data_IF_242075303539
#
_entry.id   IF_242075303539
#
_cell.length_a   1.000
_cell.length_b   1.000
_cell.length_c   1.000
_cell.angle_alpha   90.00
_cell.angle_beta   90.00
_cell.angle_gamma   90.00
#
_symmetry.space_group_name_H-M   'P 1'
#
loop_
_entity.id
_entity.type
_entity.pdbx_description
1 polymer ?
#
# COMPACT_ATOMS: atom_id res chain seq x y z
N UNK A 1 -13.87 21.90 1.66
CA UNK A 1 -14.27 20.90 1.72
C UNK A 1 -15.10 20.87 3.00
N UNK A 2 -16.19 20.65 3.57
CA UNK A 2 -16.61 20.13 4.89
C UNK A 2 -16.69 18.81 4.77
N UNK A 3 -16.20 18.02 6.12
CA UNK A 3 -16.03 16.43 6.21
C UNK A 3 -17.08 16.43 7.18
N UNK A 4 -18.10 15.43 7.72
CA UNK A 4 -19.10 15.24 8.43
C UNK A 4 -18.44 13.96 8.50
N UNK A 5 -17.96 13.47 10.14
CA UNK A 5 -17.34 12.23 10.19
C UNK A 5 -18.33 11.79 12.05
N UNK A 6 -19.87 11.09 11.52
CA UNK A 6 -20.29 10.49 12.67
C UNK A 6 -19.64 10.16 14.16
N UNK A 7 -19.96 10.71 15.42
CA UNK A 7 -19.18 10.58 16.85
C UNK A 7 -19.15 8.59 16.67
N UNK A 8 -20.29 8.16 15.97
CA UNK A 8 -20.75 6.85 16.46
C UNK A 8 -19.90 6.06 15.42
N UNK A 9 -18.93 6.28 14.55
CA UNK A 9 -18.67 5.91 13.58
C UNK A 9 -17.04 6.00 13.27
N UNK A 10 -16.50 7.47 13.18
CA UNK A 10 -15.32 7.84 13.39
C UNK A 10 -15.13 8.68 13.66
N UNK A 11 -13.37 8.59 14.29
CA UNK A 11 -12.43 9.32 14.96
C UNK A 11 -11.85 10.37 14.30
N UNK A 12 -11.88 11.75 14.11
CA UNK A 12 -11.37 12.46 13.48
C UNK A 12 -9.84 12.95 14.21
N UNK A 13 -9.25 12.02 14.97
CA UNK A 13 -7.60 12.87 15.87
C UNK A 13 -6.90 11.88 14.89
N UNK A 14 -7.02 10.81 14.36
CA UNK A 14 -5.65 10.01 13.64
C UNK A 14 -5.55 11.37 12.35
N UNK A 15 -6.66 11.89 11.42
CA UNK A 15 -6.92 12.55 10.36
C UNK A 15 -6.04 14.01 10.50
N UNK A 16 -6.69 14.55 12.04
CA UNK A 16 -5.65 15.57 12.25
C UNK A 16 -4.55 15.72 12.62
N UNK A 17 -4.32 14.52 13.44
CA UNK A 17 -2.57 14.20 13.79
C UNK A 17 -1.61 13.62 12.51
N UNK A 18 -2.36 12.78 11.73
CA UNK A 18 -1.42 12.60 10.12
C UNK A 18 -1.60 13.92 9.17
N UNK A 19 -2.23 14.57 9.31
CA UNK A 19 -2.63 16.27 8.27
C UNK A 19 -1.61 17.01 9.17
N UNK A 20 -1.12 17.52 10.11
CA UNK A 20 -0.03 18.05 10.85
C UNK A 20 1.48 17.48 10.94
N UNK A 21 1.41 16.14 10.43
CA UNK A 21 2.82 15.80 10.41
C UNK A 21 2.89 16.01 8.96
N UNK A 22 1.90 15.55 8.16
CA UNK A 22 2.53 15.79 6.17
C UNK A 22 2.56 16.97 6.00
N UNK A 23 1.77 18.21 6.60
CA UNK A 23 2.22 19.59 6.67
C UNK A 23 3.44 19.67 7.07
N UNK A 24 3.97 19.01 8.13
CA UNK A 24 5.31 19.68 8.54
C UNK A 24 6.52 18.83 8.08
N UNK A 25 6.55 18.13 6.90
CA UNK A 25 6.75 17.43 6.17
C UNK A 25 7.09 18.09 5.16
N UNK A 26 6.23 19.59 4.45
CA UNK A 26 6.01 20.01 3.28
C UNK A 26 5.30 18.95 2.22
N UNK A 27 4.71 18.02 2.92
CA UNK A 27 3.81 17.32 1.70
C UNK A 27 2.06 18.29 1.68
N UNK A 28 1.80 18.51 0.23
CA UNK A 28 0.52 18.86 0.33
C UNK A 28 -0.62 18.05 0.32
N UNK A 29 -1.45 18.07 1.26
CA UNK A 29 -2.34 17.69 2.00
C UNK A 29 -3.43 18.34 2.58
N UNK A 30 -4.69 18.42 2.61
CA UNK A 30 -5.74 19.29 2.70
C UNK A 30 -5.39 19.71 3.89
N UNK A 31 -5.80 21.52 4.26
CA UNK A 31 -5.33 21.83 5.85
C UNK A 31 -6.76 21.71 6.38
N UNK A 32 -6.46 21.69 8.06
CA UNK A 32 -7.70 22.29 8.20
C UNK A 32 -8.00 23.48 8.88
N UNK A 33 -9.21 24.21 8.21
CA UNK A 33 -9.44 25.46 8.20
C UNK A 33 -9.97 25.66 9.81
N UNK A 34 -11.19 24.62 9.59
CA UNK A 34 -12.04 24.63 11.19
C UNK A 34 -12.42 23.28 11.48
N UNK A 35 -12.62 23.35 13.00
CA UNK A 35 -12.87 22.38 13.41
C UNK A 35 -13.94 22.19 14.90
N UNK A 36 -14.74 21.42 14.59
CA UNK A 36 -15.98 21.14 15.59
C UNK A 36 -15.72 19.92 15.91
N UNK A 37 -14.71 19.42 17.08
CA UNK A 37 -14.41 18.05 17.46
C UNK A 37 -15.66 17.17 18.50
N UNK A 38 -16.76 18.62 18.83
CA UNK A 38 -17.97 17.52 20.15
C UNK A 38 -18.91 17.41 18.74
N UNK A 39 -18.93 17.66 17.32
CA UNK A 39 -19.77 17.26 16.57
C UNK A 39 -19.22 16.54 15.51
N UNK A 40 -17.64 16.68 15.21
CA UNK A 40 -17.11 15.85 14.77
C UNK A 40 -16.95 16.59 12.95
N UNK A 41 -17.36 18.22 12.58
CA UNK A 41 -17.36 18.57 11.43
C UNK A 41 -16.06 19.34 11.72
N UNK A 42 -14.98 19.10 10.08
CA UNK A 42 -13.72 19.84 10.01
C UNK A 42 -14.03 20.21 8.73
N UNK A 43 -13.69 21.80 8.81
CA UNK A 43 -13.62 22.17 7.48
C UNK A 43 -12.18 22.34 6.73
N UNK A 44 -12.22 21.76 5.51
CA UNK A 44 -10.76 21.42 5.20
C UNK A 44 -10.71 22.23 3.22
N UNK A 45 -9.27 22.64 3.51
CA UNK A 45 -8.85 22.90 2.06
C UNK A 45 -9.40 21.82 0.91
N UNK A 46 -9.59 22.71 -0.16
CA UNK A 46 -9.93 21.60 -1.79
C UNK A 46 -8.75 21.39 -2.46
N UNK A 47 -8.46 20.48 -2.56
CA UNK A 47 -7.73 20.23 -3.35
C UNK A 47 -8.04 19.72 -5.13
N UNK A 48 -8.63 20.24 -5.02
CA UNK A 48 -9.78 19.52 -6.14
C UNK A 48 -10.38 18.60 -6.63
N UNK A 49 -10.96 18.00 -7.43
CA UNK A 49 -12.04 16.84 -8.25
C UNK A 49 -11.08 15.76 -8.88
N UNK A 50 -9.75 16.05 -9.40
CA UNK A 50 -8.79 15.38 -10.63
C UNK A 50 -7.77 14.87 -9.55
N UNK A 51 -8.21 13.39 -9.88
CA UNK A 51 -6.96 12.58 -9.20
C UNK A 51 -5.68 11.78 -10.30
N UNK A 52 -4.60 11.39 -9.64
CA UNK A 52 -3.97 10.64 -10.68
C UNK A 52 -4.33 9.44 -11.60
N UNK A 53 -4.87 8.93 -10.97
CA UNK A 53 -5.87 7.70 -11.11
C UNK A 53 -6.84 8.03 -12.73
N UNK A 54 -7.20 9.41 -12.57
CA UNK A 54 -8.13 10.01 -13.39
C UNK A 54 -7.35 10.54 -14.94
N UNK A 55 -6.60 10.72 -14.51
CA UNK A 55 -5.36 11.07 -15.50
C UNK A 55 -4.20 10.46 -15.83
N UNK A 56 -4.04 9.70 -15.24
CA UNK A 56 -2.74 8.50 -15.81
C UNK A 56 -2.46 7.84 -17.21
N UNK A 57 -1.85 7.50 -17.52
CA UNK A 57 -1.27 7.56 -19.06
C UNK A 57 -0.08 6.98 -19.14
N UNK A 58 0.27 6.62 -20.46
CA UNK A 58 2.09 5.88 -20.48
C UNK A 58 2.48 7.18 -20.87
N UNK A 59 1.68 8.56 -21.74
CA UNK A 59 3.07 9.82 -21.71
C UNK A 59 2.73 10.85 -20.22
N UNK A 60 2.40 10.53 -19.53
CA UNK A 60 2.62 11.61 -18.12
C UNK A 60 2.42 10.67 -16.99
N UNK A 61 3.06 9.57 -17.27
CA UNK A 61 3.10 8.17 -15.52
C UNK A 61 4.77 8.91 -15.04
N UNK A 62 5.45 8.81 -16.14
CA UNK A 62 7.18 8.82 -15.47
C UNK A 62 6.89 10.72 -14.80
N UNK A 63 6.16 11.66 -15.16
CA UNK A 63 6.25 12.88 -14.64
C UNK A 63 5.31 12.78 -13.39
N UNK A 64 4.03 12.57 -13.51
CA UNK A 64 3.49 12.22 -11.93
C UNK A 64 4.04 11.34 -11.11
N UNK A 65 4.59 10.22 -11.26
CA UNK A 65 5.16 9.21 -10.09
C UNK A 65 6.74 9.82 -9.93
N UNK A 66 7.22 10.62 -10.40
CA UNK A 66 8.50 11.75 -10.13
C UNK A 66 7.75 12.73 -9.00
N UNK A 67 6.91 13.39 -8.94
CA UNK A 67 6.20 14.06 -8.28
C UNK A 67 5.86 13.23 -7.28
N UNK A 68 4.94 12.14 -7.09
CA UNK A 68 4.69 11.36 -6.35
C UNK A 68 5.78 10.51 -5.33
N UNK A 69 6.56 10.20 -6.13
CA UNK A 69 8.00 9.85 -5.44
C UNK A 69 8.88 11.26 -4.74
N UNK A 70 9.36 12.09 -4.85
CA UNK A 70 9.36 12.98 -4.24
C UNK A 70 8.61 13.58 -3.11
N UNK A 71 7.47 13.64 -3.25
CA UNK A 71 6.26 14.10 -2.18
C UNK A 71 6.82 12.45 -0.75
N UNK A 72 6.26 11.56 -1.34
CA UNK A 72 7.26 10.36 -0.75
C UNK A 72 8.26 10.77 0.18
N UNK A 73 9.44 10.46 -0.41
CA UNK A 73 10.48 11.10 0.30
C UNK A 73 10.52 11.84 1.48
N UNK A 74 9.59 13.22 1.07
CA UNK A 74 9.17 14.15 2.01
C UNK A 74 9.04 13.84 3.27
N UNK A 75 7.53 12.68 3.02
CA UNK A 75 7.36 12.23 3.96
C UNK A 75 7.97 11.06 5.27
N UNK A 76 8.70 10.41 4.12
CA UNK A 76 9.46 9.26 4.83
C UNK A 76 10.43 10.25 5.42
N UNK A 77 11.36 11.30 5.71
CA UNK A 77 12.15 11.95 6.05
C UNK A 77 11.90 12.63 7.15
N UNK A 78 10.79 12.98 7.53
CA UNK A 78 9.53 13.51 8.52
C UNK A 78 9.81 12.06 9.55
N UNK A 79 9.96 11.00 9.44
CA UNK A 79 9.63 9.83 10.12
C UNK A 79 10.44 10.43 11.66
N UNK A 80 9.77 9.89 12.22
CA UNK A 80 9.79 9.68 14.03
C UNK A 80 9.61 8.95 14.83
N UNK A 81 10.02 8.13 15.77
CA UNK A 81 9.07 7.33 16.78
C UNK A 81 8.96 7.64 17.91
N UNK A 82 7.39 6.99 17.71
CA UNK A 82 6.41 7.23 18.27
C UNK A 82 5.16 7.60 18.26
N UNK A 83 5.47 8.62 16.77
CA UNK A 83 4.46 9.74 16.32
C UNK A 83 3.20 8.83 15.73
N UNK A 84 3.66 7.87 14.85
CA UNK A 84 2.39 6.65 14.36
C UNK A 84 2.39 5.53 15.11
N UNK A 85 1.12 5.04 15.28
CA UNK A 85 1.05 3.29 15.52
C UNK A 85 2.38 2.20 14.24
N UNK A 86 2.78 1.65 15.15
CA UNK A 86 3.69 1.08 14.99
C UNK A 86 3.08 -0.08 13.21
N UNK A 87 4.03 -0.78 12.64
CA UNK A 87 3.45 -1.31 11.29
C UNK A 87 3.50 -3.04 12.15
N UNK A 88 3.33 -3.59 12.91
CA UNK A 88 4.19 -4.80 13.75
C UNK A 88 3.58 -6.00 13.29
N UNK A 89 4.44 -6.85 13.56
CA UNK A 89 3.93 -8.45 13.15
C UNK A 89 2.76 -8.43 13.62
N UNK A 90 1.80 -8.19 14.46
CA UNK A 90 0.74 -8.79 14.56
C UNK A 90 -0.67 -7.58 13.29
N UNK A 91 -0.16 -6.30 12.75
CA UNK A 91 -1.17 -5.77 11.86
C UNK A 91 -0.78 -6.74 10.26
N UNK A 92 0.53 -6.99 10.09
CA UNK A 92 1.00 -7.61 9.00
C UNK A 92 0.40 -8.58 9.23
N UNK A 93 0.63 -9.88 9.85
CA UNK A 93 -0.06 -11.30 9.96
C UNK A 93 -1.56 -11.08 9.67
N UNK A 94 -2.51 -10.01 10.67
CA UNK A 94 -3.79 -9.91 10.05
C UNK A 94 -4.21 -9.47 9.05
N UNK A 95 -3.13 -8.82 8.10
CA UNK A 95 -3.48 -8.50 6.91
C UNK A 95 -3.70 -9.49 5.97
N UNK A 96 -2.52 -10.66 6.40
CA UNK A 96 -2.05 -11.81 5.35
C UNK A 96 -3.09 -12.69 5.09
N UNK A 97 -4.02 -12.90 6.62
CA UNK A 97 -4.82 -13.78 6.60
C UNK A 97 -6.10 -13.75 6.06
N UNK A 98 -6.27 -12.20 5.62
CA UNK A 98 -7.63 -12.14 4.70
C UNK A 98 -7.40 -12.73 3.47
N UNK A 99 -6.39 -13.08 3.11
CA UNK A 99 -6.04 -14.10 1.62
C UNK A 99 -6.65 -15.28 2.22
N UNK A 100 -6.08 -16.11 3.24
CA UNK A 100 -6.91 -17.35 3.22
C UNK A 100 -8.56 -17.08 3.72
N UNK A 101 -8.63 -16.70 4.24
CA UNK A 101 -10.20 -16.44 4.73
C UNK A 101 -10.81 -16.17 3.95
N UNK A 102 -10.97 -15.15 3.29
CA UNK A 102 -11.87 -14.12 1.86
C UNK A 102 -11.45 -14.58 0.53
N UNK A 103 -10.43 -14.49 0.30
CA UNK A 103 -10.32 -15.36 -1.18
C UNK A 103 -9.54 -16.69 -1.42
N UNK A 104 -9.71 -17.37 -0.85
CA UNK A 104 -9.33 -18.63 -0.83
C UNK A 104 -10.80 -19.33 0.15
N UNK A 105 -10.90 -19.10 1.23
CA UNK A 105 -12.03 -19.75 1.65
C UNK A 105 -13.63 -19.26 0.86
N UNK A 106 -13.49 -18.08 0.91
CA UNK A 106 -15.13 -17.63 0.48
C UNK A 106 -15.48 -16.77 -0.73
N UNK A 107 -14.28 -16.77 -1.58
CA UNK A 107 -14.45 -16.38 -3.18
C UNK A 107 -14.23 -17.76 -4.00
N UNK A 108 -13.01 -18.37 -4.01
CA UNK A 108 -12.62 -19.43 -4.49
C UNK A 108 -13.52 -20.85 -3.92
N UNK A 109 -14.09 -20.69 -2.70
CA UNK A 109 -14.35 -21.72 -1.99
C UNK A 109 -13.99 -22.87 -1.83
N UNK A 110 -12.67 -23.06 -1.98
CA UNK A 110 -11.80 -23.99 -1.40
C UNK A 110 -11.12 -24.20 -0.06
N UNK A 111 -11.13 -25.29 0.59
CA UNK A 111 -9.93 -25.55 2.00
C UNK A 111 -8.74 -25.51 1.24
N UNK A 112 -8.31 -26.02 1.87
CA UNK A 112 -6.55 -25.46 1.94
C UNK A 112 -6.18 -27.09 2.70
N UNK A 113 -5.49 -27.63 2.46
CA UNK A 113 -4.81 -29.46 3.43
C UNK A 113 -4.28 -28.58 4.16
N UNK A 114 -3.83 -29.40 4.91
CA UNK A 114 -2.76 -29.62 6.34
C UNK A 114 -1.40 -28.66 5.67
N UNK A 115 -1.06 -29.61 4.39
CA UNK A 115 0.58 -29.05 3.99
C UNK A 115 0.19 -27.83 3.44
N UNK A 116 -0.74 -27.28 2.51
CA UNK A 116 -1.19 -25.98 2.54
C UNK A 116 -1.26 -24.95 3.20
N UNK A 117 -1.98 -25.21 3.97
CA UNK A 117 -1.70 -24.19 5.36
C UNK A 117 -0.87 -23.91 5.90
N UNK A 118 0.02 -24.90 6.43
CA UNK A 118 1.75 -24.87 6.60
C UNK A 118 2.61 -24.06 5.50
N UNK A 119 2.39 -24.38 4.39
CA UNK A 119 3.37 -23.60 3.40
C UNK A 119 3.15 -22.00 3.37
N UNK A 120 1.54 -21.97 3.34
CA UNK A 120 1.17 -20.52 3.37
C UNK A 120 1.69 -19.86 4.65
N UNK A 121 1.36 -20.59 5.81
CA UNK A 121 2.31 -20.23 7.44
C UNK A 121 3.30 -19.93 7.43
N UNK A 122 4.38 -20.70 6.61
CA UNK A 122 5.85 -20.40 6.81
C UNK A 122 6.15 -19.28 5.89
N UNK A 123 5.49 -19.20 4.86
CA UNK A 123 5.78 -18.48 3.59
C UNK A 123 5.14 -16.75 4.20
N UNK A 124 4.20 -16.25 4.97
CA UNK A 124 3.59 -15.83 5.58
C UNK A 124 4.83 -15.34 6.76
N UNK A 125 5.18 -16.09 7.91
CA UNK A 125 5.90 -15.64 8.23
C UNK A 125 7.30 -15.07 7.94
N UNK A 126 7.84 -15.58 6.57
CA UNK A 126 8.97 -15.67 5.90
C UNK A 126 8.69 -13.73 5.66
N UNK A 127 7.45 -13.66 4.97
CA UNK A 127 7.63 -12.32 4.06
C UNK A 127 6.93 -11.06 5.30
N UNK A 128 6.71 -11.74 6.85
CA UNK A 128 6.63 -10.73 7.57
C UNK A 128 8.47 -10.44 8.55
N UNK A 129 8.90 -11.49 8.95
CA UNK A 129 10.03 -11.04 9.48
C UNK A 129 10.96 -10.16 8.49
N UNK A 130 10.85 -10.15 7.01
CA UNK A 130 11.77 -9.72 6.20
C UNK A 130 11.30 -8.06 6.45
N UNK A 131 9.77 -7.97 6.09
CA UNK A 131 9.31 -6.81 6.04
C UNK A 131 9.95 -6.02 7.62
N UNK A 132 9.65 -6.68 8.38
CA UNK A 132 9.99 -6.34 10.00
C UNK A 132 11.81 -5.76 9.94
N UNK A 133 12.53 -6.67 9.05
CA UNK A 133 13.69 -6.14 8.85
C UNK A 133 14.11 -4.75 8.21
N UNK A 134 13.02 -4.51 7.42
CA UNK A 134 13.35 -3.18 6.75
C UNK A 134 13.97 -1.78 7.62
N UNK A 135 14.34 -0.80 7.48
CA UNK A 135 13.94 0.37 7.88
C UNK A 135 12.62 1.30 8.25
N UNK A 136 12.11 1.41 9.05
CA UNK A 136 10.67 1.34 9.67
C UNK A 136 10.97 3.30 9.20
N UNK A 137 10.15 3.81 8.47
CA UNK A 137 9.86 5.01 8.23
C UNK A 137 8.15 5.53 8.38
N UNK A 138 7.62 6.70 8.36
CA UNK A 138 6.06 7.20 7.93
C UNK A 138 5.62 6.88 6.83
N UNK A 139 4.37 5.32 6.93
CA UNK A 139 3.75 4.76 5.46
C UNK A 139 2.46 5.24 5.67
N UNK A 140 2.07 6.21 4.90
CA UNK A 140 0.99 6.25 4.05
C UNK A 140 0.05 5.15 4.17
N UNK A 141 0.48 3.96 3.60
CA UNK A 141 -0.76 2.80 3.74
C UNK A 141 -1.34 2.70 2.10
N UNK A 142 -1.54 3.26 2.10
CA UNK A 142 -2.81 3.45 0.52
C UNK A 142 -2.30 4.81 -0.38
N UNK A 143 -0.77 5.07 -0.44
CA UNK A 143 -0.09 5.64 -1.28
C UNK A 143 -0.49 5.36 -2.45
N UNK A 144 -1.68 5.49 -3.17
CA UNK A 144 -1.66 5.34 -4.73
C UNK A 144 -2.15 5.98 -5.69
N UNK A 145 -2.62 5.93 -6.86
CA UNK A 145 -3.18 6.98 -7.61
C UNK A 145 -4.27 7.93 -7.31
N UNK A 146 -5.16 6.80 -6.56
CA UNK A 146 -6.67 7.63 -6.61
C UNK A 146 -6.31 8.30 -5.45
N UNK A 147 -5.69 8.40 -4.80
CA UNK A 147 -5.67 8.83 -3.11
C UNK A 147 -4.15 10.07 -3.90
N UNK A 148 -3.91 10.04 -5.08
CA UNK A 148 -3.07 11.41 -5.32
C UNK A 148 -3.68 12.29 -6.27
N UNK A 149 -3.92 13.85 -5.23
CA UNK A 149 -4.77 14.51 -6.69
C UNK A 149 -3.70 15.36 -7.59
N UNK A 150 -4.54 15.65 -8.66
CA UNK A 150 -3.45 16.71 -9.71
C UNK A 150 -3.65 18.26 -8.39
N UNK A 151 -2.73 18.67 -8.48
CA UNK A 151 -3.19 20.10 -7.89
C UNK A 151 -0.81 20.80 -7.61
N UNK A 152 -1.82 22.06 -6.76
CA UNK A 152 -0.07 23.16 -6.80
C UNK A 152 -0.32 22.78 -5.52
N UNK A 153 0.76 22.61 -4.64
CA UNK A 153 2.00 22.03 -5.37
C UNK A 153 1.39 20.44 -5.34
N UNK A 154 1.85 19.59 -6.48
CA UNK A 154 1.87 18.87 -7.02
C UNK A 154 2.33 17.52 -6.30
N UNK A 155 2.04 16.21 -5.49
CA UNK A 155 0.27 16.00 -5.37
C UNK A 155 0.41 16.67 -4.28
N UNK A 156 -1.03 16.61 -4.33
CA UNK A 156 -1.85 16.65 -3.41
C UNK A 156 -1.92 15.31 -2.53
N UNK A 157 -2.11 14.97 -1.13
CA UNK A 157 -2.18 13.77 -0.37
C UNK A 157 -3.52 13.43 0.32
N UNK A 158 -4.34 12.48 -0.39
CA UNK A 158 -5.19 12.55 0.81
C UNK A 158 -5.73 10.89 1.07
N UNK A 159 -6.52 10.63 2.34
CA UNK A 159 -6.78 9.33 2.79
C UNK A 159 -5.45 8.32 3.35
N UNK A 160 -5.14 9.77 4.50
CA UNK A 160 -4.06 9.39 5.22
C UNK A 160 -4.00 8.95 6.70
N UNK A 161 -5.19 8.91 7.04
CA UNK A 161 -5.67 8.57 8.53
C UNK A 161 -4.81 7.01 9.28
N UNK A 162 -4.77 6.62 8.17
CA UNK A 162 -4.15 5.37 8.66
C UNK A 162 -2.85 4.84 8.70
N UNK A 163 -2.16 6.11 8.51
CA UNK A 163 -0.68 6.36 8.70
C UNK A 163 -0.32 5.35 9.48
N UNK A 164 0.57 4.69 9.11
CA UNK A 164 1.81 3.74 10.09
C UNK A 164 3.12 3.96 9.94
N UNK A 165 4.13 3.87 11.09
CA UNK A 165 5.44 3.41 11.27
C UNK A 165 5.62 2.02 10.96
N UNK A 166 6.75 1.98 10.04
CA UNK A 166 6.81 0.63 9.10
C UNK A 166 7.64 0.62 7.97
N UNK A 167 7.67 -0.52 7.22
CA UNK A 167 8.54 -0.85 6.04
C UNK A 167 8.83 -0.16 5.13
N UNK A 168 9.87 0.81 4.80
CA UNK A 168 10.45 1.93 3.56
C UNK A 168 9.78 1.79 2.43
N UNK A 169 9.59 0.58 1.89
CA UNK A 169 9.49 0.19 0.98
C UNK A 169 7.97 0.14 0.45
N UNK A 170 6.91 0.16 1.73
CA UNK A 170 5.96 0.21 1.23
C UNK A 170 4.66 0.78 0.51
N UNK A 171 4.78 1.98 0.46
CA UNK A 171 4.55 3.12 -0.29
C UNK A 171 4.56 2.92 -1.80
N UNK A 172 6.36 2.83 -1.58
CA UNK A 172 6.56 3.04 -3.46
C UNK A 172 6.21 1.60 -3.97
N UNK A 173 5.73 0.64 -3.41
CA UNK A 173 4.84 -0.41 -3.92
C UNK A 173 3.52 -0.51 -4.36
N UNK A 174 3.00 0.65 -3.13
CA UNK A 174 1.27 1.05 -3.35
C UNK A 174 1.18 1.93 -4.44
N UNK A 175 2.24 2.79 -4.77
CA UNK A 175 2.56 3.33 -6.13
C UNK A 175 2.42 3.17 -7.57
N UNK A 176 3.04 1.99 -7.51
CA UNK A 176 4.17 1.19 -8.84
C UNK A 176 3.66 0.35 -9.19
N UNK A 177 2.87 -0.35 -7.79
CA UNK A 177 1.95 -1.55 -7.98
C UNK A 177 0.54 -1.97 -7.72
N UNK A 178 -0.18 -0.73 -8.44
CA UNK A 178 -1.73 -0.52 -8.15
C UNK A 178 -2.59 -1.60 -8.35
N UNK A 179 -3.72 -0.97 -7.40
CA UNK A 179 -5.15 -1.82 -7.80
C UNK A 179 -5.61 -1.72 -9.47
N UNK A 180 -5.43 -0.48 -9.52
CA UNK A 180 -6.62 0.11 -10.71
C UNK A 180 -5.28 -0.12 -12.16
N UNK A 181 -4.14 0.23 -12.04
CA UNK A 181 -3.35 0.04 -13.55
C UNK A 181 -2.34 -0.53 -13.64
N UNK A 182 -1.56 -1.67 -14.21
CA UNK A 182 -0.64 -2.11 -14.08
C UNK A 182 0.47 -1.44 -15.30
N UNK A 183 1.91 -1.29 -15.00
CA UNK A 183 2.62 -0.93 -15.69
C UNK A 183 3.72 -2.14 -16.05
N UNK A 184 4.37 -1.91 -17.28
CA UNK A 184 5.53 -2.92 -17.96
C UNK A 184 6.70 -3.08 -16.97
N UNK A 185 7.46 -3.90 -16.46
CA UNK A 185 8.09 -4.35 -14.85
C UNK A 185 9.28 -3.20 -15.36
N UNK A 186 9.60 -3.26 -16.38
CA UNK A 186 11.42 -2.17 -16.79
C UNK A 186 10.57 -0.85 -16.13
N UNK A 187 9.64 -0.52 -16.50
CA UNK A 187 9.21 0.69 -15.67
C UNK A 187 9.28 0.94 -13.95
N UNK A 188 8.00 -0.05 -13.42
CA UNK A 188 8.56 -0.40 -12.11
C UNK A 188 9.53 -0.25 -11.99
N UNK A 189 10.79 -0.72 -12.58
CA UNK A 189 12.46 -1.14 -12.03
C UNK A 189 12.63 0.29 -12.36
N UNK A 190 12.53 1.09 -13.05
CA UNK A 190 13.06 2.45 -13.52
C UNK A 190 12.76 3.14 -12.26
N UNK A 191 11.57 3.50 -11.81
CA UNK A 191 11.29 4.19 -10.84
C UNK A 191 11.19 3.91 -9.31
N UNK A 192 11.70 2.07 -9.35
CA UNK A 192 12.21 1.60 -7.87
C UNK A 192 13.97 2.26 -7.53
N UNK A 193 14.56 2.41 -8.83
CA UNK A 193 15.71 2.67 -8.90
C UNK A 193 15.80 3.96 -9.08
N UNK A 194 15.02 4.96 -9.33
CA UNK A 194 14.82 6.18 -9.30
C UNK A 194 14.23 7.05 -7.79
N UNK A 195 13.73 5.87 -7.23
CA UNK A 195 13.30 6.36 -5.64
C UNK A 195 14.14 5.86 -4.86
N UNK A 196 15.18 4.38 -4.78
CA UNK A 196 16.11 4.21 -4.35
C UNK A 196 17.38 5.23 -4.25
N UNK A 197 17.97 5.44 -5.59
CA UNK A 197 18.92 6.69 -5.95
C UNK A 197 18.52 8.44 -4.84
N UNK A 198 17.27 8.87 -5.32
CA UNK A 198 16.62 9.99 -4.32
C UNK A 198 16.97 9.37 -2.73
N UNK A 199 16.22 8.92 -1.84
CA UNK A 199 16.25 8.46 -1.12
C UNK A 199 17.68 8.58 -0.13
N UNK A 200 18.79 7.72 -1.05
CA UNK A 200 20.06 7.36 -0.75
C UNK A 200 20.66 8.90 -0.46
N UNK A 201 20.64 9.51 -1.68
CA UNK A 201 21.13 11.16 -1.84
C UNK A 201 20.57 12.23 -0.55
N UNK A 202 18.86 11.66 -0.47
CA UNK A 202 18.89 12.71 0.88
C UNK A 202 18.58 12.33 2.30
N UNK A 203 19.34 10.62 2.15
CA UNK A 203 19.84 10.33 3.67
C UNK A 203 19.09 9.53 4.36
N UNK A 204 17.95 8.86 3.82
CA UNK A 204 16.98 8.10 4.00
C UNK A 204 17.46 7.18 3.72
N UNK A 205 17.85 5.67 5.49
CA UNK A 205 18.14 4.63 5.74
C UNK A 205 17.52 3.26 4.65
N UNK A 206 17.84 3.50 3.39
CA UNK A 206 17.06 2.71 1.91
C UNK A 206 18.62 1.61 2.33
N UNK A 207 18.42 0.40 1.65
CA UNK A 207 19.93 -0.72 1.61
C UNK A 207 20.38 -0.04 0.78
N UNK A 208 22.22 -0.18 0.69
CA UNK A 208 23.18 0.45 -0.10
C UNK A 208 23.18 -0.38 -1.28
N UNK A 209 22.61 -1.56 -1.01
CA UNK A 209 22.71 -2.27 -2.82
C UNK A 209 20.78 -1.93 -3.03
N UNK A 210 20.80 -1.67 -4.34
CA UNK A 210 19.62 -1.72 -5.16
C UNK A 210 19.18 -3.00 -5.14
N UNK A 211 19.73 -4.51 -5.24
CA UNK A 211 19.12 -5.67 -5.79
C UNK A 211 18.88 -6.30 -4.19
N UNK A 212 19.20 -5.69 -3.39
CA UNK A 212 18.51 -6.01 -2.00
C UNK A 212 17.31 -5.33 -1.34
N UNK A 213 17.74 -4.26 -2.08
CA UNK A 213 16.49 -2.85 -1.47
C UNK A 213 14.95 -3.48 -2.52
N UNK A 214 15.45 -3.78 -3.74
CA UNK A 214 14.51 -4.31 -4.98
C UNK A 214 13.72 -5.58 -4.53
N UNK A 215 14.51 -6.75 -3.62
CA UNK A 215 14.07 -7.54 -3.25
C UNK A 215 13.22 -6.90 -2.25
N UNK A 216 12.68 -6.33 -1.27
CA UNK A 216 12.94 -6.24 0.24
C UNK A 216 11.45 -5.33 -0.70
N UNK A 217 11.60 -4.78 -1.66
CA UNK A 217 10.45 -4.22 -2.17
C UNK A 217 9.53 -4.86 -2.94
N UNK A 218 9.89 -6.12 -4.03
CA UNK A 218 9.27 -7.20 -4.37
C UNK A 218 8.43 -8.08 -3.14
N UNK A 219 9.16 -8.30 -2.15
CA UNK A 219 8.58 -9.25 -1.01
C UNK A 219 7.76 -8.21 -0.09
N UNK A 220 7.75 -7.13 0.15
CA UNK A 220 6.83 -6.18 0.63
C UNK A 220 5.34 -6.51 -0.57
N UNK A 221 5.60 -6.07 -1.55
CA UNK A 221 4.80 -6.32 -2.69
C UNK A 221 3.87 -7.53 -2.32
N UNK A 222 4.48 -8.80 -1.80
CA UNK A 222 3.53 -9.81 -2.09
C UNK A 222 2.51 -9.93 -1.09
N UNK A 223 3.18 -9.26 0.55
CA UNK A 223 2.83 -9.35 1.40
C UNK A 223 1.33 -8.27 1.06
N UNK A 224 1.41 -7.11 0.37
CA UNK A 224 0.54 -6.42 -0.19
C UNK A 224 -0.74 -6.87 -0.96
N UNK A 225 -0.31 -7.49 -2.16
CA UNK A 225 -0.65 -8.16 -2.83
C UNK A 225 -1.68 -9.04 -2.34
N UNK A 226 -1.52 -10.44 -1.43
CA UNK A 226 -2.23 -11.37 -0.71
C UNK A 226 -2.92 -10.19 0.16
N UNK A 227 -2.70 -9.41 0.39
CA UNK A 227 -3.77 -8.46 1.80
C UNK A 227 -5.04 -8.03 0.58
N UNK A 228 -4.56 -7.66 -0.34
CA UNK A 228 -5.47 -6.87 -1.33
C UNK A 228 -6.68 -7.88 -1.82
N UNK A 229 -5.91 -9.07 -2.30
CA UNK A 229 -6.93 -10.00 -2.11
C UNK A 229 -7.60 -10.42 -1.39
N UNK A 230 -7.75 -10.72 -0.05
CA UNK A 230 -8.37 -10.91 0.91
C UNK A 230 -9.22 -9.56 0.92
N UNK A 231 -8.55 -8.26 0.99
CA UNK A 231 -9.86 -7.03 1.23
C UNK A 231 -10.70 -7.03 -0.07
N UNK A 232 -10.35 -7.34 -1.28
CA UNK A 232 -11.38 -7.10 -2.14
C UNK A 232 -12.10 -8.10 -2.18
N UNK A 233 -11.89 -9.78 -2.09
CA UNK A 233 -12.99 -10.64 -1.48
C UNK A 233 -13.44 -10.18 -0.47
N UNK A 234 -13.53 -9.24 1.35
CA UNK A 234 -14.27 -9.38 2.01
C UNK A 234 -14.76 -8.30 1.99
N UNK A 235 -15.06 -7.17 0.46
CA UNK A 235 -15.96 -6.01 0.34
C UNK A 235 -16.63 -6.86 -0.83
N UNK A 236 -16.33 -7.22 -1.18
CA UNK A 236 -17.79 -8.00 -2.27
C UNK A 236 -18.99 -8.63 -1.36
N UNK A 237 -17.87 -9.88 -0.73
CA UNK A 237 -18.47 -10.75 0.41
C UNK A 237 -19.71 -10.11 1.58
N UNK A 238 -18.79 -9.54 2.01
CA UNK A 238 -19.28 -8.77 3.31
C UNK A 238 -20.35 -7.61 3.23
N UNK A 239 -19.71 -6.40 2.12
CA UNK A 239 -20.15 -5.18 1.93
C UNK A 239 -21.10 -4.75 1.01
N UNK A 240 -21.28 -5.96 -0.16
CA UNK A 240 -21.79 -6.07 -1.45
C UNK A 240 -21.81 -5.31 -2.11
N UNK A 241 -19.97 -4.54 -2.10
CA UNK A 241 -19.81 -3.73 -3.40
C UNK A 241 -19.26 -4.48 -4.18
N UNK A 242 -19.40 -4.31 -5.67
CA UNK A 242 -19.36 -5.23 -7.13
C UNK A 242 -18.04 -4.47 -7.16
N UNK A 243 -17.36 -5.09 -8.59
CA UNK A 243 -15.97 -3.98 -9.15
C UNK A 243 -15.00 -4.47 -8.69
N UNK A 244 -14.55 -4.63 -7.04
CA UNK A 244 -13.33 -5.26 -6.99
C UNK A 244 -12.64 -6.59 -7.28
N UNK A 245 -13.55 -7.55 -7.73
CA UNK A 245 -13.58 -8.53 -8.11
C UNK A 245 -12.74 -8.91 -9.38
N UNK A 246 -13.35 -8.08 -10.17
CA UNK A 246 -12.18 -7.88 -11.52
C UNK A 246 -11.04 -7.52 -11.29
N UNK A 247 -10.66 -6.94 -10.65
CA UNK A 247 -9.13 -6.86 -10.24
C UNK A 247 -8.13 -7.71 -9.85
N UNK A 248 -8.82 -8.78 -9.19
CA UNK A 248 -8.01 -9.63 -8.52
C UNK A 248 -7.01 -10.63 -9.39
N UNK A 249 -7.45 -10.76 -10.76
CA UNK A 249 -6.09 -11.54 -11.64
C UNK A 249 -4.89 -10.49 -11.44
N UNK A 250 -4.85 -9.06 -11.43
CA UNK A 250 -4.16 -8.59 -11.61
C UNK A 250 -2.51 -8.58 -10.80
N UNK A 251 -3.47 -9.24 -9.16
CA UNK A 251 -2.66 -9.01 -8.16
C UNK A 251 -2.21 -10.76 -7.82
N UNK A 252 -2.97 -11.68 -8.71
CA UNK A 252 -2.28 -12.97 -8.77
C UNK A 252 -1.48 -13.09 -9.53
N UNK A 253 -1.40 -12.15 -10.90
CA UNK A 253 -0.25 -12.16 -11.66
C UNK A 253 0.69 -11.64 -10.96
N UNK A 254 0.99 -10.34 -10.12
CA UNK A 254 2.12 -9.94 -9.50
C UNK A 254 2.33 -10.98 -8.54
N UNK A 255 1.45 -11.43 -7.62
CA UNK A 255 2.62 -12.61 -6.63
C UNK A 255 2.79 -13.61 -7.28
N UNK A 256 2.36 -14.05 -8.63
CA UNK A 256 2.44 -15.90 -9.19
C UNK A 256 4.53 -14.96 -9.78
N UNK A 257 4.49 -14.09 -10.20
CA UNK A 257 5.72 -13.57 -11.22
C UNK A 257 6.87 -13.23 -10.02
N UNK A 258 6.54 -12.82 -8.82
CA UNK A 258 7.24 -12.13 -7.56
C UNK A 258 7.85 -13.83 -7.03
N UNK A 259 6.81 -14.83 -6.36
CA UNK A 259 6.86 -15.84 -5.97
C UNK A 259 7.37 -16.87 -7.05
N UNK A 260 7.26 -16.68 -7.87
CA UNK A 260 8.08 -17.65 -9.00
C UNK A 260 9.54 -17.33 -8.91
N UNK A 261 10.15 -16.28 -8.57
CA UNK A 261 11.05 -15.61 -9.18
C UNK A 261 12.45 -15.88 -7.79
N UNK A 262 11.96 -16.06 -6.60
CA UNK A 262 12.56 -16.35 -5.20
C UNK A 262 12.41 -17.91 -5.04
N UNK A 263 13.47 -18.65 -4.94
CA UNK A 263 13.06 -20.10 -4.41
C UNK A 263 12.75 -20.22 -2.84
N UNK A 264 13.11 -18.94 -2.15
CA UNK A 264 12.20 -19.34 -0.84
C UNK A 264 10.69 -19.02 -0.90
N UNK A 265 10.14 -18.52 -2.19
CA UNK A 265 9.25 -18.32 -1.93
C UNK A 265 8.19 -19.62 -2.96
N UNK A 266 8.94 -20.81 -3.20
CA UNK A 266 8.23 -21.78 -4.43
C UNK A 266 7.11 -22.51 -3.77
N UNK A 267 7.08 -22.34 -2.71
CA UNK A 267 5.80 -23.02 -1.73
C UNK A 267 4.69 -22.56 -2.21
N UNK A 268 4.69 -21.15 -1.87
CA UNK A 268 3.97 -19.88 -2.01
C UNK A 268 2.90 -20.24 -3.46
N UNK A 269 4.56 -20.21 -4.63
CA UNK A 269 4.54 -20.25 -6.00
C UNK A 269 3.25 -21.59 -6.51
N UNK A 270 3.94 -22.80 -5.61
CA UNK A 270 2.83 -23.90 -6.32
C UNK A 270 1.78 -23.66 -5.66
N UNK A 271 1.22 -23.03 -4.46
CA UNK A 271 -0.09 -22.65 -3.64
C UNK A 271 -0.56 -21.86 -4.99
N UNK A 272 -0.02 -20.80 -5.42
CA UNK A 272 -1.26 -19.65 -6.31
C UNK A 272 -1.39 -21.04 -7.81
N UNK A 273 -0.81 -21.37 -8.41
CA UNK A 273 -0.71 -22.34 -9.51
C UNK A 273 -1.87 -23.55 -9.05
N UNK A 274 -2.03 -24.27 -7.58
CA UNK A 274 -2.64 -25.07 -7.41
C UNK A 274 -4.17 -24.69 -6.95
N UNK A 275 -4.03 -23.46 -6.69
CA UNK A 275 -5.62 -22.09 -6.58
C UNK A 275 -5.89 -21.86 -8.14
N UNK A 276 -5.45 -21.97 -8.98
CA UNK A 276 -5.80 -21.34 -10.25
C UNK A 276 -5.93 -22.32 -11.24
N UNK A 277 -5.51 -23.60 -10.85
CA UNK A 277 -6.37 -24.73 -11.85
C UNK A 277 -7.59 -25.36 -11.26
N UNK A 278 -7.88 -24.72 -10.30
CA UNK A 278 -9.45 -25.64 -9.66
C UNK A 278 -10.11 -23.99 -9.61
N UNK A 279 -9.93 -22.84 -10.47
CA UNK A 279 -11.06 -21.95 -10.72
C UNK A 279 -11.82 -22.63 -11.97
N UNK A 280 -12.94 -22.01 -11.31
CA UNK A 280 -14.10 -23.20 -12.62
C UNK A 280 -13.98 -22.44 -14.18
#
# INVERSE_FOLDING_TARGET
IAMDAPPEREDCRPFLHVAALLRAAGVNAPQVIAQDLARRFLLLTDLGDTTYLSVLNEANADRLFHDAIEALIKWQLASREGELPPYDEALLRRECNLFPEWYVARHLALRLSSAQQQALSDTVALLISRSLAQPAVFVHRDYMPRNLMVSEPNPGVIDFQDAVHGPISYDLVSLTRDAFVSWEEARVIDWAARYWDKAKQRGLPVDPDFSEFYRNFEWMGLQRHLKVLGIFARIHYRDGKGGYLEDTPRFLNYARAVAGRYRELAPLARLIEQLEQRQP
#
